data_IF_794759527105
#
_entry.id   IF_794759527105
#
_cell.length_a   1.000
_cell.length_b   1.000
_cell.length_c   1.000
_cell.angle_alpha   90.00
_cell.angle_beta   90.00
_cell.angle_gamma   90.00
#
_symmetry.space_group_name_H-M   'P 1'
#
loop_
_entity.id
_entity.type
_entity.pdbx_description
1 polymer ?
#
# COMPACT_ATOMS: atom_id res chain seq x y z
N UNK A 1 -8.61 -6.45 -3.01
CA UNK A 1 -8.01 -5.68 -4.81
C UNK A 1 -7.53 -4.33 -4.48
N UNK A 2 -6.51 -3.89 -4.93
CA UNK A 2 -5.92 -3.04 -4.96
C UNK A 2 -5.73 -1.84 -6.14
N UNK A 3 -5.63 -0.45 -5.63
CA UNK A 3 -5.62 0.40 -7.16
C UNK A 3 -4.01 0.87 -7.33
N UNK A 4 -3.77 1.96 -8.28
CA UNK A 4 -2.98 2.54 -8.18
C UNK A 4 -2.20 3.42 -7.48
N UNK A 5 -4.01 4.34 -7.23
CA UNK A 5 -3.89 5.68 -6.17
C UNK A 5 -3.25 5.13 -5.38
N UNK A 6 -3.86 4.00 -4.74
CA UNK A 6 -3.23 3.19 -3.44
C UNK A 6 -2.23 3.14 -3.38
N UNK A 7 -1.17 2.51 -4.20
CA UNK A 7 0.52 2.40 -4.14
C UNK A 7 0.75 3.66 -4.46
N UNK A 8 0.66 4.55 -4.79
CA UNK A 8 1.15 5.97 -5.29
C UNK A 8 0.89 6.74 -3.23
N UNK A 9 -0.07 6.78 -2.77
CA UNK A 9 -0.61 6.56 -1.49
C UNK A 9 0.36 6.38 -0.55
N UNK A 10 0.33 4.98 -0.67
CA UNK A 10 1.56 4.10 0.30
C UNK A 10 3.19 4.79 0.08
N UNK A 11 3.27 5.06 -1.00
CA UNK A 11 4.89 5.46 -1.23
C UNK A 11 4.83 7.04 -0.45
N UNK A 12 4.45 7.33 -0.71
CA UNK A 12 4.16 9.02 -0.49
C UNK A 12 4.06 9.04 1.46
N UNK A 13 3.35 8.16 1.83
CA UNK A 13 3.08 7.96 3.21
C UNK A 13 4.83 7.97 3.86
N UNK A 14 5.09 6.72 3.31
CA UNK A 14 6.57 5.81 3.53
C UNK A 14 7.75 6.78 3.27
N UNK A 15 7.71 8.22 2.54
CA UNK A 15 8.28 8.80 1.46
C UNK A 15 9.90 7.75 0.50
N UNK A 16 9.07 7.07 0.32
CA UNK A 16 9.70 6.25 -0.79
C UNK A 16 9.09 6.49 -2.13
N UNK A 17 10.63 6.28 -3.35
CA UNK A 17 11.03 5.98 -4.62
C UNK A 17 9.99 4.58 -4.89
N UNK A 18 9.76 4.87 -6.21
CA UNK A 18 9.69 2.93 -6.88
C UNK A 18 10.59 2.56 -6.80
N UNK A 19 11.49 2.26 -7.30
CA UNK A 19 12.87 1.68 -6.76
C UNK A 19 13.13 0.83 -5.25
N UNK A 20 12.65 1.84 -4.22
CA UNK A 20 12.95 1.30 -3.41
C UNK A 20 11.56 0.70 -2.73
N UNK A 21 10.39 1.12 -3.17
CA UNK A 21 9.12 0.00 -2.80
C UNK A 21 9.01 -1.56 -3.78
N UNK A 22 10.31 -1.74 -5.23
CA UNK A 22 10.16 -2.39 -6.14
C UNK A 22 10.98 -3.20 -5.14
N UNK A 23 12.65 -3.20 -4.63
CA UNK A 23 12.87 -3.70 -3.96
C UNK A 23 12.20 -4.40 -2.47
N UNK A 24 11.57 -3.50 -1.72
CA UNK A 24 11.17 -3.78 -0.43
C UNK A 24 10.01 -5.15 -0.47
N UNK A 25 9.10 -5.21 -1.43
CA UNK A 25 8.61 -6.39 -2.34
C UNK A 25 8.90 -6.86 -3.04
N UNK A 26 10.45 -6.94 -3.31
CA UNK A 26 10.61 -7.97 -4.31
C UNK A 26 10.38 -8.62 -5.50
N UNK A 27 9.83 -7.23 -5.98
CA UNK A 27 9.50 -6.86 -7.60
C UNK A 27 10.33 -5.70 -8.35
N UNK A 28 10.65 -6.25 -9.32
CA UNK A 28 10.98 -5.26 -10.54
C UNK A 28 10.61 -4.14 -10.70
N UNK A 29 11.50 -3.38 -10.84
CA UNK A 29 11.20 -2.07 -11.03
C UNK A 29 9.47 -1.25 -12.22
N UNK A 30 10.15 -2.00 -13.37
CA UNK A 30 8.87 -2.33 -14.52
C UNK A 30 7.64 -2.41 -14.17
N UNK A 31 7.83 -3.55 -12.97
CA UNK A 31 6.67 -4.42 -12.25
C UNK A 31 5.64 -3.12 -11.59
N UNK A 32 6.73 -2.38 -10.42
CA UNK A 32 5.80 -1.20 -10.02
C UNK A 32 5.47 -0.17 -10.95
N UNK A 33 6.36 0.15 -12.18
CA UNK A 33 5.91 0.94 -12.78
C UNK A 33 4.78 0.61 -13.63
N UNK A 34 4.24 -0.33 -13.95
CA UNK A 34 3.44 -0.51 -14.99
C UNK A 34 1.76 -0.53 -13.52
N UNK A 35 1.98 -0.87 -12.63
CA UNK A 35 0.74 -0.82 -11.20
C UNK A 35 0.44 0.14 -11.13
N UNK A 36 1.56 0.97 -10.91
CA UNK A 36 1.11 2.45 -10.77
C UNK A 36 0.95 3.64 -11.94
N UNK A 37 0.89 3.21 -12.94
CA UNK A 37 0.11 3.69 -14.49
C UNK A 37 -0.65 3.27 -14.84
N UNK A 38 -1.63 2.02 -13.99
CA UNK A 38 -3.00 1.48 -14.42
C UNK A 38 -3.77 2.08 -14.04
N UNK A 39 -4.98 2.27 -14.95
CA UNK A 39 -5.81 3.12 -14.65
C UNK A 39 -7.43 2.64 -13.68
N UNK A 40 -7.14 2.72 -12.31
CA UNK A 40 -8.12 2.24 -11.30
C UNK A 40 -6.96 0.99 -10.43
N UNK A 41 -8.00 -0.17 -10.90
CA UNK A 41 -7.97 -1.23 -10.13
C UNK A 41 -6.44 -1.96 -10.92
N UNK A 42 -5.46 -2.14 -10.23
CA UNK A 42 -3.96 -3.00 -10.70
C UNK A 42 -4.06 -4.48 -10.90
N UNK A 43 -4.13 -4.49 -12.46
CA UNK A 43 -4.25 -6.13 -12.91
C UNK A 43 -2.67 -6.78 -12.88
N UNK A 44 -2.37 -7.60 -12.08
CA UNK A 44 -1.68 -8.41 -12.01
C UNK A 44 -1.86 -9.97 -11.49
N UNK A 45 -0.26 -10.85 -11.44
CA UNK A 45 -0.54 -11.90 -11.09
C UNK A 45 -0.98 -12.15 -9.44
N UNK A 46 -1.64 -12.75 -9.05
CA UNK A 46 -1.60 -12.97 -7.26
C UNK A 46 -0.55 -12.75 -6.60
N UNK A 47 0.55 -13.65 -6.87
CA UNK A 47 1.94 -13.59 -6.26
C UNK A 47 2.71 -12.19 -6.28
N UNK A 48 2.35 -10.99 -7.25
CA UNK A 48 2.90 -9.90 -7.18
C UNK A 48 1.94 -9.02 -6.34
N UNK A 49 0.92 -9.42 -6.23
CA UNK A 49 0.03 -7.92 -5.30
C UNK A 49 0.24 -8.49 -4.19
N UNK A 50 0.06 -10.18 -3.59
CA UNK A 50 0.61 -10.57 -2.31
C UNK A 50 1.71 -9.87 -1.59
N UNK A 51 2.97 -10.21 -2.54
CA UNK A 51 4.06 -9.36 -2.00
C UNK A 51 4.08 -7.80 -2.04
N UNK A 52 3.70 -7.03 -2.45
CA UNK A 52 3.34 -5.51 -2.59
C UNK A 52 2.42 -5.49 -1.40
N UNK A 53 1.18 -6.12 -1.11
CA UNK A 53 0.77 -6.02 0.08
C UNK A 53 1.29 -6.25 1.59
N UNK A 54 1.93 -7.55 1.42
CA UNK A 54 3.11 -7.91 2.52
C UNK A 54 4.21 -6.84 2.94
N UNK A 55 4.74 -6.00 1.51
CA UNK A 55 5.82 -5.45 1.58
C UNK A 55 5.00 -4.31 2.54
N UNK A 56 4.44 -3.42 1.98
CA UNK A 56 3.47 -2.22 2.97
C UNK A 56 2.64 -2.61 4.53
N UNK A 57 2.38 -3.87 4.58
CA UNK A 57 2.34 -4.13 5.95
C UNK A 57 3.27 -4.15 6.89
N UNK A 58 4.73 -5.17 6.32
CA UNK A 58 5.58 -4.24 6.78
C UNK A 58 6.66 -3.56 6.95
N UNK A 59 6.33 -2.97 6.19
CA UNK A 59 6.29 -1.01 6.43
C UNK A 59 5.30 -0.10 7.49
N UNK A 60 4.67 -1.08 8.19
CA UNK A 60 3.67 -0.49 9.07
C UNK A 60 2.78 0.47 8.37
N UNK A 61 2.43 0.03 6.77
CA UNK A 61 1.02 0.18 6.62
C UNK A 61 -0.15 -0.07 6.19
N UNK A 62 -0.96 0.38 6.45
CA UNK A 62 -2.49 -0.58 6.01
C UNK A 62 -2.96 -0.28 5.19
N UNK A 63 -3.93 -1.60 4.06
CA UNK A 63 -4.37 -0.51 3.08
C UNK A 63 -5.63 -0.63 3.01
N UNK A 64 -7.36 0.21 3.27
CA UNK A 64 -8.24 0.26 3.79
C UNK A 64 -9.25 0.02 2.03
N UNK A 65 -9.59 -1.30 2.47
CA UNK A 65 -11.03 -1.80 1.14
C UNK A 65 -11.84 -1.22 1.23
N UNK A 66 -12.72 -1.38 -0.05
CA UNK A 66 -13.99 -0.58 -0.34
C UNK A 66 -14.71 -1.74 1.10
N UNK A 67 -15.56 -0.76 1.50
CA UNK A 67 -16.59 -1.13 2.86
C UNK A 67 -15.86 -1.55 4.24
N UNK A 68 -14.56 -1.74 4.19
CA UNK A 68 -13.93 -1.96 5.40
C UNK A 68 -14.54 -0.41 6.42
N UNK A 69 -14.52 -0.52 7.48
CA UNK A 69 -14.99 0.56 8.86
C UNK A 69 -13.52 1.30 8.54
N UNK A 70 -14.29 2.44 7.89
CA UNK A 70 -13.78 3.75 7.57
C UNK A 70 -14.86 4.58 8.28
N UNK A 71 -14.83 5.50 9.17
CA UNK A 71 -16.15 6.80 9.67
C UNK A 71 -16.17 7.21 8.11
N UNK A 72 -15.63 7.87 7.41
CA UNK A 72 -15.99 8.29 6.36
C UNK A 72 -16.03 7.72 5.20
N UNK A 73 -16.20 5.91 5.12
CA UNK A 73 -16.15 5.17 3.85
C UNK A 73 -15.11 5.36 2.91
N UNK A 74 -15.43 4.22 2.01
CA UNK A 74 -14.27 3.98 0.84
C UNK A 74 -12.73 3.72 1.00
N UNK A 75 -11.99 3.17 -0.33
CA UNK A 75 -10.44 2.73 -0.24
C UNK A 75 -9.72 3.94 0.82
N UNK A 76 -8.55 3.86 0.92
CA UNK A 76 -7.71 4.32 1.87
C UNK A 76 -6.47 3.17 1.73
N UNK A 77 -5.27 4.62 2.51
CA UNK A 77 -4.16 4.05 3.16
C UNK A 77 -4.01 4.83 4.61
N UNK A 78 -3.41 3.67 5.84
CA UNK A 78 -3.17 4.58 7.02
C UNK A 78 -2.33 3.92 7.35
N UNK A 79 -1.32 4.90 8.49
CA UNK A 79 0.02 4.32 9.61
C UNK A 79 -0.90 3.70 10.25
N UNK A 80 -0.36 2.54 11.21
CA UNK A 80 -0.78 1.45 11.20
C UNK A 80 0.08 2.02 13.14
N UNK A 81 -0.96 2.34 13.65
CA UNK A 81 -0.62 2.82 15.12
C UNK A 81 0.51 1.53 15.86
N UNK A 82 1.41 2.34 16.48
CA UNK A 82 2.44 0.98 17.11
C UNK A 82 1.67 0.48 17.90
N UNK A 83 1.83 -0.64 18.33
CA UNK A 83 1.26 -1.02 19.89
C UNK A 83 1.77 -0.44 21.06
N UNK A 84 1.22 0.61 21.77
CA UNK A 84 2.09 1.46 22.57
C UNK A 84 1.71 2.77 22.84
N UNK A 85 1.33 3.41 21.99
CA UNK A 85 1.06 4.89 22.27
C UNK A 85 -0.27 4.95 22.72
N UNK A 86 -0.66 4.33 24.12
CA UNK A 86 -1.91 5.10 24.46
C UNK A 86 -1.23 6.05 25.67
N UNK A 87 -0.64 7.47 25.53
CA UNK A 87 -0.42 8.64 26.18
C UNK A 87 -1.90 9.39 26.60
N UNK A 88 -2.07 8.78 27.73
CA UNK A 88 -3.36 8.97 29.23
C UNK A 88 -2.17 10.59 29.20
N UNK A 89 -3.56 11.57 28.63
CA UNK A 89 -3.21 12.83 29.46
C UNK A 89 -4.99 13.17 29.75
#
# INVERSE_FOLDING_TARGET
MITASQIRAARALLGIDQRQLAEAAGLSLPTIQRMEASQGQVRGNVDSLVKLVDAFERAGLELIGEGAVSPGGGRGVRLKVAPGTDETS
#
